data_IF_950675206928
#
_entry.id   IF_950675206928
#
_cell.length_a   1.000
_cell.length_b   1.000
_cell.length_c   1.000
_cell.angle_alpha   90.00
_cell.angle_beta   90.00
_cell.angle_gamma   90.00
#
_symmetry.space_group_name_H-M   'P 1'
#
loop_
_entity.id
_entity.type
_entity.pdbx_description
1 polymer ?
#
# COMPACT_ATOMS: atom_id res chain seq x y z
N UNK A 1 11.63 -1.41 30.51
CA UNK A 1 10.29 -2.47 30.23
C UNK A 1 10.74 -3.22 29.50
N UNK A 2 11.32 -3.85 29.09
CA UNK A 2 11.43 -4.63 27.85
C UNK A 2 10.00 -5.77 27.56
N UNK A 3 9.92 -5.52 26.13
CA UNK A 3 8.64 -6.36 25.70
C UNK A 3 9.12 -7.26 25.49
N UNK A 4 8.26 -8.24 26.54
CA UNK A 4 8.86 -9.97 26.55
C UNK A 4 8.39 -10.49 25.55
N UNK A 5 9.16 -10.57 23.94
CA UNK A 5 8.94 -11.55 22.63
C UNK A 5 8.21 -13.10 22.95
N UNK A 6 8.26 -13.53 23.96
CA UNK A 6 7.91 -15.00 24.31
C UNK A 6 6.39 -14.87 24.36
N UNK A 7 6.17 -13.75 25.38
CA UNK A 7 4.49 -13.65 25.96
C UNK A 7 3.93 -13.24 24.86
N UNK A 8 4.44 -12.07 24.06
CA UNK A 8 3.96 -11.67 22.57
C UNK A 8 3.43 -12.53 21.81
N UNK A 9 4.66 -13.88 21.41
CA UNK A 9 4.51 -14.89 20.28
C UNK A 9 3.41 -16.05 21.13
N UNK A 10 3.16 -15.91 22.17
CA UNK A 10 2.40 -16.77 22.77
C UNK A 10 1.21 -16.75 22.83
N UNK A 11 1.07 -15.37 23.08
CA UNK A 11 -0.34 -14.96 22.73
C UNK A 11 -0.82 -14.87 21.81
N UNK A 12 -0.07 -14.79 20.30
CA UNK A 12 -0.35 -14.32 18.74
C UNK A 12 -0.36 -15.93 18.03
N UNK A 13 0.24 -16.70 18.93
CA UNK A 13 0.31 -18.03 18.50
C UNK A 13 -1.06 -18.91 19.01
N UNK A 14 -1.24 -18.26 20.32
CA UNK A 14 -3.26 -18.54 20.34
C UNK A 14 -4.02 -18.15 19.72
N UNK A 15 -3.88 -16.70 18.87
CA UNK A 15 -5.05 -16.52 18.53
C UNK A 15 -4.55 -17.42 16.51
N UNK A 16 -4.93 -18.95 17.13
CA UNK A 16 -5.51 -19.18 16.13
C UNK A 16 -6.17 -18.86 14.74
N UNK A 17 -5.79 -18.97 13.31
CA UNK A 17 -7.28 -18.28 12.62
C UNK A 17 -8.51 -19.17 12.75
N UNK A 18 -9.13 -18.12 13.55
CA UNK A 18 -11.02 -18.35 13.79
C UNK A 18 -11.71 -17.94 12.71
N UNK A 19 -11.52 -18.74 11.58
CA UNK A 19 -12.33 -18.85 10.60
C UNK A 19 -13.89 -18.52 11.08
N UNK A 20 -14.30 -17.69 12.07
CA UNK A 20 -15.63 -18.05 12.18
C UNK A 20 -16.24 -16.79 10.98
N UNK A 21 -17.11 -17.60 10.57
CA UNK A 21 -18.28 -16.69 8.95
C UNK A 21 -18.47 -15.06 9.86
N UNK A 22 -18.63 -14.92 11.36
CA UNK A 22 -18.73 -13.69 11.78
C UNK A 22 -17.58 -12.47 11.86
N UNK A 23 -16.54 -13.26 11.96
CA UNK A 23 -14.76 -12.18 12.17
C UNK A 23 -14.78 -11.63 10.60
N UNK A 24 -15.21 -12.64 9.98
CA UNK A 24 -15.17 -13.10 8.41
C UNK A 24 -15.91 -11.61 7.74
N UNK A 25 -17.41 -11.59 8.06
CA UNK A 25 -18.35 -10.35 8.05
C UNK A 25 -17.81 -9.15 8.66
N UNK A 26 -17.49 -9.64 10.32
CA UNK A 26 -16.73 -7.87 10.51
C UNK A 26 -15.70 -7.65 9.60
N UNK A 27 -14.62 -7.93 9.39
CA UNK A 27 -13.55 -7.79 8.33
C UNK A 27 -14.42 -7.19 7.18
N UNK A 28 -14.95 -7.83 6.52
CA UNK A 28 -15.29 -7.36 5.34
C UNK A 28 -15.92 -5.80 5.67
N UNK A 29 -17.05 -5.97 6.52
CA UNK A 29 -17.99 -4.73 7.17
C UNK A 29 -16.82 -3.30 6.87
N UNK A 30 -15.69 -3.42 8.19
CA UNK A 30 -14.74 -2.61 8.03
C UNK A 30 -14.37 -1.98 7.00
N UNK A 31 -13.94 -2.87 6.19
CA UNK A 31 -13.48 -2.30 4.35
C UNK A 31 -14.37 -1.64 4.27
N UNK A 32 -15.50 -2.32 3.50
CA UNK A 32 -16.99 -1.88 2.68
C UNK A 32 -17.13 -0.15 3.24
N UNK A 33 -17.22 0.21 4.69
CA UNK A 33 -17.23 1.36 6.05
C UNK A 33 -16.28 2.07 5.36
N UNK A 34 -15.07 1.26 5.52
CA UNK A 34 -13.89 2.47 5.17
C UNK A 34 -14.00 2.67 3.72
N UNK A 35 -14.27 2.19 3.26
CA UNK A 35 -14.16 2.59 1.33
C UNK A 35 -15.88 3.69 1.11
N UNK A 36 -16.56 3.51 1.91
CA UNK A 36 -17.74 4.41 1.85
C UNK A 36 -17.44 5.84 2.21
N UNK A 37 -16.71 5.42 3.30
CA UNK A 37 -16.16 7.20 4.11
C UNK A 37 -14.86 7.39 3.03
N UNK A 38 -14.37 7.03 2.27
CA UNK A 38 -13.65 7.53 1.22
C UNK A 38 -14.45 7.84 0.14
N UNK A 39 -15.52 7.34 -0.16
CA UNK A 39 -16.25 7.96 -1.38
C UNK A 39 -17.10 8.91 -1.04
N UNK A 40 -17.65 9.32 0.45
CA UNK A 40 -18.35 10.51 1.10
C UNK A 40 -17.33 11.64 1.34
N UNK A 41 -15.89 11.89 0.82
CA UNK A 41 -14.92 12.76 1.32
C UNK A 41 -15.20 13.82 0.38
N UNK A 42 -15.51 14.92 0.49
CA UNK A 42 -15.15 16.10 0.45
C UNK A 42 -13.82 16.41 -0.98
N UNK A 43 -14.18 16.73 -2.10
CA UNK A 43 -12.90 17.20 -2.64
C UNK A 43 -12.03 18.30 -2.35
N UNK A 44 -12.58 19.31 -1.47
CA UNK A 44 -12.18 20.44 -0.85
C UNK A 44 -12.08 19.43 0.55
N UNK A 45 -10.66 19.20 0.70
CA UNK A 45 -10.42 18.87 2.33
C UNK A 45 -10.25 19.81 3.63
N UNK A 46 -11.65 20.17 3.78
CA UNK A 46 -11.55 20.34 5.29
C UNK A 46 -11.22 19.56 6.23
N UNK A 47 -11.79 19.93 7.81
CA UNK A 47 -11.52 19.60 9.09
C UNK A 47 -12.20 18.06 8.57
N UNK A 48 -13.53 18.20 8.47
CA UNK A 48 -13.90 16.74 8.11
C UNK A 48 -13.74 15.72 7.19
N UNK A 49 -12.66 16.44 6.04
CA UNK A 49 -12.37 15.67 5.10
C UNK A 49 -11.27 14.93 5.32
N UNK A 50 -10.60 15.43 6.48
CA UNK A 50 -9.35 14.68 7.06
C UNK A 50 -9.74 14.04 8.36
N UNK A 51 -10.90 14.28 8.83
CA UNK A 51 -11.71 13.08 9.90
C UNK A 51 -12.10 12.08 8.94
N UNK A 52 -12.61 12.17 7.65
CA UNK A 52 -12.90 10.83 7.03
C UNK A 52 -11.81 10.10 6.76
N UNK A 53 -10.73 10.71 6.28
CA UNK A 53 -9.55 9.96 5.68
C UNK A 53 -9.21 9.46 7.21
N UNK A 54 -9.04 9.77 8.11
CA UNK A 54 -8.38 8.78 9.09
C UNK A 54 -9.15 7.89 9.42
N UNK A 55 -10.36 8.01 9.72
CA UNK A 55 -11.43 6.89 10.24
C UNK A 55 -11.58 5.68 8.55
N UNK A 56 -11.65 6.29 7.51
CA UNK A 56 -11.90 5.24 6.56
C UNK A 56 -10.39 4.75 6.59
N UNK A 57 -9.17 5.40 6.54
CA UNK A 57 -7.62 4.48 6.90
C UNK A 57 -7.83 3.56 7.52
N UNK A 58 -8.43 3.97 8.82
CA UNK A 58 -7.76 3.04 10.03
C UNK A 58 -8.69 2.02 10.18
N UNK A 59 -10.21 1.81 9.98
CA UNK A 59 -11.15 0.93 9.17
C UNK A 59 -10.65 0.08 8.11
N UNK A 60 -9.84 0.49 7.21
CA UNK A 60 -9.59 -0.39 5.99
C UNK A 60 -8.30 -1.52 6.36
N UNK A 61 -7.33 -0.61 7.46
CA UNK A 61 -6.07 -1.35 7.67
C UNK A 61 -6.50 -1.88 8.45
N UNK A 62 -7.09 -1.93 9.73
CA UNK A 62 -8.40 -3.05 10.47
C UNK A 62 -8.61 -3.96 10.45
N UNK A 63 -9.30 -3.61 9.11
CA UNK A 63 -10.30 -5.05 8.26
C UNK A 63 -9.22 -5.50 7.49
N UNK A 64 -7.87 -4.96 7.17
CA UNK A 64 -7.40 -5.73 5.38
C UNK A 64 -6.07 -7.01 6.92
N UNK A 65 -5.81 -6.12 7.51
CA UNK A 65 -4.56 -6.93 8.87
C UNK A 65 -5.89 -8.01 9.19
N UNK A 66 -6.58 -7.73 9.89
CA UNK A 66 -7.80 -9.41 10.49
C UNK A 66 -7.54 -10.23 9.06
N UNK A 67 -8.59 -9.33 8.20
CA UNK A 67 -8.39 -10.42 7.01
C UNK A 67 -7.51 -11.52 6.96
N UNK A 68 -5.98 -10.55 6.68
CA UNK A 68 -5.07 -11.33 5.92
C UNK A 68 -4.51 -12.29 7.33
N UNK A 69 -4.71 -12.13 8.73
CA UNK A 69 -4.44 -12.67 9.83
C UNK A 69 -5.33 -14.30 9.45
N UNK A 70 -6.14 -13.90 8.83
CA UNK A 70 -7.22 -15.61 8.85
C UNK A 70 -7.23 -16.65 7.46
N UNK A 71 -6.21 -15.97 6.73
CA UNK A 71 -5.19 -16.65 5.65
C UNK A 71 -4.55 -17.53 6.41
N UNK A 72 -4.95 -19.00 6.34
CA UNK A 72 -3.74 -19.68 6.56
C UNK A 72 -2.49 -19.66 5.82
N UNK A 73 -1.50 -19.59 6.31
CA UNK A 73 -0.36 -19.75 6.18
C UNK A 73 0.11 -20.86 4.86
N UNK A 74 0.27 -20.24 3.96
CA UNK A 74 1.11 -21.17 2.53
C UNK A 74 1.92 -22.00 2.69
N UNK A 75 1.68 -23.07 2.72
CA UNK A 75 2.64 -24.17 3.09
C UNK A 75 3.55 -24.46 2.07
N UNK A 76 3.16 -24.13 0.68
CA UNK A 76 3.87 -25.00 -0.99
C UNK A 76 3.96 -24.05 -0.90
N UNK A 77 5.49 -23.98 -2.20
CA UNK A 77 6.80 -23.16 -2.72
C UNK A 77 5.77 -22.73 -4.03
N UNK A 78 5.18 -24.07 -4.62
CA UNK A 78 3.88 -23.20 -5.80
C UNK A 78 3.21 -22.02 -4.79
N UNK A 79 2.37 -22.24 -4.32
CA UNK A 79 1.43 -21.50 -3.40
C UNK A 79 2.34 -20.32 -3.13
N UNK A 80 3.19 -19.93 -2.24
CA UNK A 80 3.63 -19.17 -1.82
C UNK A 80 4.09 -17.87 -3.13
N UNK A 81 4.31 -18.97 -4.43
CA UNK A 81 5.10 -17.96 -5.65
C UNK A 81 4.11 -17.08 -6.05
N UNK A 82 3.08 -18.18 -6.36
CA UNK A 82 1.27 -17.52 -6.90
C UNK A 82 1.04 -16.37 -5.64
N UNK A 83 0.72 -16.52 -4.48
CA UNK A 83 0.47 -15.18 -4.06
C UNK A 83 1.86 -14.20 -3.51
N UNK A 84 2.84 -14.29 -3.93
CA UNK A 84 3.98 -12.88 -4.31
C UNK A 84 3.71 -12.73 -5.52
N UNK A 85 3.36 -13.37 -6.85
CA UNK A 85 2.97 -13.04 -8.36
C UNK A 85 1.57 -12.31 -8.27
N UNK A 86 0.55 -12.73 -7.58
CA UNK A 86 -0.53 -11.95 -7.36
C UNK A 86 -0.35 -10.77 -6.25
N UNK A 87 0.04 -10.68 -5.49
CA UNK A 87 0.41 -9.17 -4.77
C UNK A 87 0.85 -8.38 -5.06
N UNK A 88 2.03 -8.49 -5.85
CA UNK A 88 2.85 -8.00 -7.29
C UNK A 88 1.63 -7.15 -8.01
N UNK A 89 1.09 -8.48 -8.67
CA UNK A 89 -0.28 -7.41 -9.74
C UNK A 89 -0.67 -6.79 -8.82
N UNK A 90 -1.57 -7.03 -7.66
CA UNK A 90 -2.65 -5.88 -6.85
C UNK A 90 -2.01 -4.89 -7.01
N UNK A 91 -0.42 -4.97 -6.38
CA UNK A 91 -0.06 -3.02 -5.92
C UNK A 91 -0.32 -2.56 -6.84
N UNK A 92 0.28 -2.77 -8.34
CA UNK A 92 0.62 -2.43 -9.59
C UNK A 92 -0.69 -1.54 -10.06
N UNK A 93 -1.59 -2.39 -9.82
CA UNK A 93 -3.29 -2.57 -10.18
C UNK A 93 -3.59 -1.13 -9.49
N UNK A 94 -3.43 -1.30 -8.42
CA UNK A 94 -4.01 -0.16 -6.84
C UNK A 94 -3.57 0.65 -7.05
N UNK A 95 -1.98 0.71 -7.49
CA UNK A 95 -1.19 2.14 -7.68
C UNK A 95 -1.90 2.69 -8.73
N UNK A 96 -1.83 1.85 -10.07
CA UNK A 96 -2.48 3.03 -11.65
C UNK A 96 -3.59 3.29 -11.07
N UNK A 97 -4.69 2.92 -10.34
CA UNK A 97 -6.16 3.28 -10.26
C UNK A 97 -6.31 4.65 -9.73
N UNK A 98 -5.23 4.68 -8.54
CA UNK A 98 -4.70 6.08 -7.36
C UNK A 98 -4.09 6.93 -7.92
N UNK A 99 -3.60 6.63 -8.80
CA UNK A 99 -2.93 7.66 -9.69
C UNK A 99 -3.58 8.52 -10.91
N UNK A 100 -4.34 7.34 -11.48
CA UNK A 100 -5.51 8.26 -12.54
C UNK A 100 -6.52 8.21 -12.07
N UNK A 101 -7.17 8.13 -10.76
CA UNK A 101 -8.00 9.26 -9.68
C UNK A 101 -7.87 10.35 -9.75
N UNK A 102 -6.56 10.23 -9.47
CA UNK A 102 -5.64 11.51 -8.60
C UNK A 102 -5.67 12.56 -9.78
N UNK A 103 -5.18 12.02 -10.55
CA UNK A 103 -5.25 13.06 -12.33
C UNK A 103 -6.72 13.31 -13.09
N UNK A 104 -7.27 12.48 -13.18
CA UNK A 104 -8.46 12.77 -13.15
C UNK A 104 -9.10 13.38 -12.33
N UNK A 105 -8.85 13.63 -10.83
CA UNK A 105 -9.71 14.54 -9.85
C UNK A 105 -8.77 15.82 -10.09
N UNK A 106 -8.04 16.27 -11.06
CA UNK A 106 -7.37 17.62 -10.96
C UNK A 106 -6.24 18.52 -9.86
N UNK A 107 -6.06 17.03 -9.16
CA UNK A 107 -5.03 17.17 -8.36
C UNK A 107 -5.84 17.79 -6.74
N UNK A 108 -7.26 17.58 -6.57
CA UNK A 108 -7.89 17.61 -5.51
C UNK A 108 -7.45 17.08 -4.36
N UNK A 109 -7.81 17.79 -3.00
CA UNK A 109 -7.45 17.40 -2.03
C UNK A 109 -7.44 15.87 -1.22
N UNK A 110 -8.92 15.37 -2.01
CA UNK A 110 -9.21 13.93 -2.08
C UNK A 110 -8.54 13.08 -2.62
N UNK A 111 -8.48 13.44 -4.15
CA UNK A 111 -7.78 12.75 -4.75
C UNK A 111 -6.17 12.37 -4.44
N UNK A 112 -5.88 13.13 -3.44
CA UNK A 112 -4.73 13.24 -3.02
C UNK A 112 -4.42 12.56 -2.55
N UNK A 113 -5.14 12.40 -1.44
CA UNK A 113 -5.76 11.39 -0.19
C UNK A 113 -5.22 9.86 -1.00
N UNK A 114 -6.38 10.19 -1.70
CA UNK A 114 -6.85 8.48 -2.33
C UNK A 114 -5.59 7.99 -3.24
N UNK A 115 -4.73 8.90 -3.90
CA UNK A 115 -3.69 8.26 -4.20
C UNK A 115 -2.22 7.91 -3.37
N UNK A 116 -2.76 8.75 -2.23
CA UNK A 116 -0.90 8.30 -0.98
C UNK A 116 -1.66 7.39 -0.50
N UNK A 117 -3.16 6.60 -0.21
CA UNK A 117 -3.34 5.63 0.61
C UNK A 117 -2.89 4.45 -0.62
N UNK A 118 -3.14 4.59 -1.57
CA UNK A 118 -2.53 3.61 -2.80
C UNK A 118 -1.60 3.00 -2.86
N UNK A 119 -0.62 4.53 -2.74
CA UNK A 119 0.88 4.77 -2.70
C UNK A 119 1.19 3.61 -1.06
N UNK A 120 0.41 4.04 -0.54
CA UNK A 120 0.77 3.09 1.13
C UNK A 120 0.50 1.52 0.51
N UNK A 121 -0.71 1.27 0.27
CA UNK A 121 -1.26 -0.22 0.08
C UNK A 121 -0.13 -0.74 -0.79
N UNK A 122 0.38 -0.02 -2.08
CA UNK A 122 1.19 -0.71 -2.74
C UNK A 122 2.48 -1.11 -2.15
N UNK A 123 2.92 -0.02 -1.89
CA UNK A 123 4.13 -0.31 -0.76
C UNK A 123 4.33 -1.69 0.22
N UNK A 124 3.46 -1.56 1.21
CA UNK A 124 3.06 -2.59 1.98
C UNK A 124 2.61 -4.07 1.42
N UNK A 125 2.04 -3.82 0.44
CA UNK A 125 2.05 -5.52 -0.67
C UNK A 125 3.44 -5.96 -0.96
N UNK A 126 3.93 -5.10 -1.76
CA UNK A 126 5.22 -5.28 -1.92
C UNK A 126 6.31 -5.69 -0.87
N UNK A 127 6.46 -5.42 -0.08
CA UNK A 127 7.08 -5.12 1.13
C UNK A 127 6.58 -6.73 1.65
N UNK A 128 5.06 -6.97 1.76
CA UNK A 128 4.84 -8.53 2.01
C UNK A 128 5.63 -9.42 1.17
N UNK A 129 4.90 -9.24 -0.21
CA UNK A 129 5.33 -10.25 -1.53
C UNK A 129 7.16 -10.43 -1.12
N UNK A 130 7.62 -9.34 -0.66
CA UNK A 130 9.17 -9.69 -0.43
C UNK A 130 9.41 -10.25 0.76
N UNK A 131 9.57 -11.55 1.20
CA UNK A 131 9.53 -12.29 2.51
C UNK A 131 11.44 -11.76 2.68
N UNK A 132 11.60 -11.07 3.16
CA UNK A 132 13.10 -10.84 3.45
C UNK A 132 14.07 -11.02 4.30
N UNK A 133 13.86 -12.51 4.02
CA UNK A 133 14.69 -13.85 4.62
C UNK A 133 15.64 -14.14 4.13
N UNK A 134 15.37 -14.16 2.89
CA UNK A 134 16.50 -15.00 1.28
C UNK A 134 17.19 -14.01 0.81
N UNK A 135 19.03 -13.89 1.20
CA UNK A 135 19.41 -13.30 0.51
C UNK A 135 19.68 -13.10 -0.76
N UNK A 136 19.43 -14.38 -1.83
CA UNK A 136 18.65 -13.97 -3.06
C UNK A 136 17.90 -13.60 -3.60
N UNK A 137 16.91 -13.17 -2.79
CA UNK A 137 15.57 -12.33 -2.76
C UNK A 137 15.75 -11.00 -3.05
N UNK A 138 16.51 -10.85 -1.67
CA UNK A 138 17.05 -9.31 -1.72
C UNK A 138 17.54 -8.69 -2.67
N UNK A 139 18.78 -9.24 -3.01
CA UNK A 139 19.09 -8.96 -4.15
C UNK A 139 18.78 -8.51 -5.53
N UNK A 140 17.57 -9.15 -5.69
CA UNK A 140 16.26 -9.36 -6.79
C UNK A 140 15.64 -7.73 -6.71
N UNK A 141 15.33 -7.62 -5.71
CA UNK A 141 14.98 -6.65 -5.32
C UNK A 141 15.24 -5.57 -5.34
N UNK A 142 16.32 -5.29 -4.79
CA UNK A 142 17.59 -4.23 -4.58
C UNK A 142 17.35 -3.55 -6.20
N UNK A 143 17.71 -4.88 -7.21
CA UNK A 143 17.67 -4.09 -8.98
C UNK A 143 16.21 -3.51 -9.15
N UNK A 144 15.14 -4.62 -9.00
CA UNK A 144 13.55 -4.57 -9.40
C UNK A 144 13.59 -2.94 -8.67
N UNK A 145 13.67 -2.57 -7.66
CA UNK A 145 13.52 -0.98 -6.62
C UNK A 145 14.32 -0.41 -7.87
N UNK A 146 15.20 -0.23 -7.89
CA UNK A 146 16.25 0.20 -8.76
C UNK A 146 15.81 0.97 -10.00
N UNK A 147 15.64 -0.16 -10.84
CA UNK A 147 14.88 -0.07 -12.01
C UNK A 147 13.40 0.55 -11.75
N UNK A 148 12.66 0.67 -10.95
CA UNK A 148 11.54 1.17 -10.89
C UNK A 148 11.26 2.88 -10.15
N UNK A 149 12.62 2.85 -9.43
CA UNK A 149 12.64 4.07 -9.22
C UNK A 149 13.64 5.42 -10.60
N UNK A 150 14.48 4.68 -11.35
CA UNK A 150 14.15 5.24 -12.59
C UNK A 150 12.94 5.56 -13.48
N UNK A 151 11.76 4.42 -13.57
CA UNK A 151 11.08 4.61 -14.71
C UNK A 151 10.14 5.90 -13.47
N UNK A 152 9.61 5.93 -12.41
CA UNK A 152 8.72 6.71 -11.74
C UNK A 152 9.24 8.26 -12.14
N UNK A 153 10.96 8.25 -11.58
CA UNK A 153 11.33 9.69 -12.47
C UNK A 153 11.48 10.07 -13.40
N UNK A 154 11.79 9.58 -13.82
CA UNK A 154 11.44 9.66 -15.51
C UNK A 154 9.69 10.07 -15.94
N UNK A 155 8.94 9.19 -15.96
CA UNK A 155 7.22 9.67 -15.69
C UNK A 155 6.70 10.50 -15.30
N UNK A 156 6.95 11.08 -13.74
CA UNK A 156 7.12 12.43 -12.98
C UNK A 156 7.43 13.19 -13.62
N UNK A 157 8.58 13.74 -14.60
CA UNK A 157 9.50 14.50 -15.68
C UNK A 157 8.92 15.13 -16.40
N UNK A 158 8.21 13.71 -17.45
CA UNK A 158 7.43 13.65 -18.41
C UNK A 158 6.24 14.32 -18.91
N UNK A 159 5.58 13.99 -17.31
CA UNK A 159 4.17 14.29 -17.31
C UNK A 159 3.84 15.39 -17.13
N UNK A 160 4.93 16.10 -16.29
CA UNK A 160 4.77 17.53 -15.71
C UNK A 160 5.42 18.22 -16.96
N UNK A 161 6.46 17.98 -17.94
CA UNK A 161 6.91 18.68 -19.04
C UNK A 161 5.20 19.07 -20.00
N UNK A 162 4.91 17.65 -20.58
CA UNK A 162 4.08 17.45 -21.15
C UNK A 162 2.65 18.17 -20.60
N UNK A 163 2.11 18.30 -19.67
CA UNK A 163 0.73 19.17 -18.74
C UNK A 163 1.60 20.37 -18.53
N UNK A 164 2.23 21.13 -18.96
CA UNK A 164 2.37 22.41 -18.30
C UNK A 164 2.40 22.77 -16.92
N UNK A 165 3.17 21.49 -16.28
CA UNK A 165 2.87 22.27 -14.65
C UNK A 165 1.75 22.10 -14.21
N UNK A 166 0.62 21.37 -14.66
CA UNK A 166 -0.89 21.39 -14.26
C UNK A 166 -0.85 21.17 -12.77
N UNK A 167 -1.64 21.33 -11.94
CA UNK A 167 -2.00 21.30 -10.67
C UNK A 167 -2.34 19.24 -10.69
N UNK A 168 -2.85 18.64 -11.19
CA UNK A 168 -2.91 17.28 -11.73
C UNK A 168 -1.76 16.55 -11.86
N UNK A 169 -0.77 17.08 -12.84
CA UNK A 169 0.40 16.42 -12.96
C UNK A 169 1.62 17.11 -12.04
N UNK A 170 1.49 17.97 -11.50
CA UNK A 170 2.43 18.58 -9.93
C UNK A 170 2.36 17.39 -8.88
N UNK A 171 0.43 16.90 -8.64
CA UNK A 171 0.13 16.32 -7.70
C UNK A 171 0.37 14.61 -7.97
N UNK A 172 0.62 14.15 -8.89
CA UNK A 172 0.60 12.98 -10.01
C UNK A 172 2.57 12.53 -9.16
N UNK A 173 3.15 13.95 -10.07
CA UNK A 173 4.60 14.05 -10.51
C UNK A 173 5.12 14.01 -8.32
N UNK A 174 4.41 13.92 -7.62
CA UNK A 174 5.04 14.15 -6.58
C UNK A 174 5.16 12.87 -5.84
N UNK A 175 3.97 12.51 -5.84
CA UNK A 175 3.44 11.25 -5.43
C UNK A 175 4.62 10.50 -5.86
N UNK A 176 4.60 9.94 -7.43
CA UNK A 176 5.52 9.56 -7.78
C UNK A 176 7.11 9.74 -7.70
N UNK A 177 7.55 10.65 -7.45
CA UNK A 177 8.90 11.19 -6.68
C UNK A 177 8.87 10.77 -5.29
N UNK A 178 7.78 10.77 -4.51
CA UNK A 178 7.91 10.02 -3.14
C UNK A 178 8.21 8.87 -3.06
N UNK A 179 7.40 7.89 -3.91
CA UNK A 179 7.19 6.46 -4.49
C UNK A 179 9.20 5.97 -4.71
N UNK A 180 9.54 7.47 -5.54
CA UNK A 180 11.01 7.11 -5.83
C UNK A 180 11.47 7.41 -5.14
N UNK A 181 11.64 8.11 -3.69
CA UNK A 181 12.80 7.99 -2.78
C UNK A 181 12.34 6.96 -1.85
N UNK A 182 11.61 6.40 -1.66
CA UNK A 182 11.39 5.03 -1.06
C UNK A 182 11.84 3.75 -1.73
N UNK A 183 11.53 3.63 -2.37
CA UNK A 183 12.43 2.95 -3.95
C UNK A 183 13.64 2.73 -3.92
N UNK A 184 13.94 4.41 -4.01
CA UNK A 184 15.14 4.31 -4.73
C UNK A 184 16.27 4.21 -3.14
N UNK A 185 15.59 4.47 -1.74
CA UNK A 185 16.37 3.61 -0.69
C UNK A 185 16.73 2.12 -0.69
N UNK A 186 15.37 1.28 -0.99
CA UNK A 186 15.62 0.49 -1.24
C UNK A 186 16.74 -0.32 -2.02
N UNK A 187 16.58 0.26 -3.48
CA UNK A 187 17.23 -0.37 -4.45
C UNK A 187 18.74 0.12 -4.84
N UNK A 188 18.76 1.69 -4.00
CA UNK A 188 20.36 1.94 -4.36
C UNK A 188 21.35 2.41 -3.04
N UNK A 189 20.50 2.32 -1.76
CA UNK A 189 21.44 2.38 -0.24
C UNK A 189 21.24 0.79 0.07
N UNK A 190 22.42 0.84 -0.43
CA UNK A 190 22.94 -0.29 0.32
C UNK A 190 23.27 0.11 1.67
N UNK A 191 22.77 -1.11 2.66
CA UNK A 191 22.86 -0.69 3.91
C UNK A 191 24.43 -1.22 4.12
N UNK A 192 25.39 -0.01 4.78
CA UNK A 192 26.49 -0.30 4.86
C UNK A 192 26.65 -1.64 6.01
#
# INVERSE_FOLDING_TARGET
MGIDLEKLKEKYSKNKPTFSLSELMLCISLIIIGCALFFAMPDDMGILGWILFVVGTFLNVVGIFRLAAMVPEVKSDLGSKIATVASLFASVFIQFIGLLYLYKSGGTGKGAAIGTLALCISLGLVIYAVDFEDERHQKKIKIACAIITIFLVVIAVFLNIRDDFSTASVSVGTILLIEALITGRIGFLSQK
#
